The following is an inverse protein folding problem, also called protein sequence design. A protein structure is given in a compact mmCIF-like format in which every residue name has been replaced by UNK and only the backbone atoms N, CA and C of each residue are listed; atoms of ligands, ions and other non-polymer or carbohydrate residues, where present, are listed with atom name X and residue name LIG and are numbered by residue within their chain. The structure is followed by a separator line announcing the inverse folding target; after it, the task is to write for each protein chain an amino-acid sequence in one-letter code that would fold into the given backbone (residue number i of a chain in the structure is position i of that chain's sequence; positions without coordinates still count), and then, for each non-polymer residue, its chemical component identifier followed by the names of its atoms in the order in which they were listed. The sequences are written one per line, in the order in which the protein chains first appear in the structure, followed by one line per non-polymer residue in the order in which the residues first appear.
data_IF_900944226440
#
_entry.id   IF_900944226440
#
_cell.length_a   1.000
_cell.length_b   1.000
_cell.length_c   1.000
_cell.angle_alpha   90.00
_cell.angle_beta   90.00
_cell.angle_gamma   90.00
#
_symmetry.space_group_name_H-M   'P 1'
#
loop_
_entity.id
_entity.type
_entity.pdbx_description
1 polymer ?
#
# COMPACT_ATOMS: atom_id res chain seq x y z
N UNK A 1 19.36 16.72 -2.93
CA UNK A 1 17.70 16.85 -3.12
C UNK A 1 17.10 16.23 -1.60
N UNK A 2 16.29 16.45 -0.87
CA UNK A 2 16.13 16.10 0.23
C UNK A 2 15.10 15.10 0.49
N UNK A 3 14.61 14.28 1.30
CA UNK A 3 13.79 12.98 1.18
C UNK A 3 12.31 13.79 1.00
N UNK A 4 11.94 14.90 1.13
CA UNK A 4 10.06 15.55 0.96
C UNK A 4 10.53 15.33 -0.69
N UNK A 5 11.57 16.28 -0.84
CA UNK A 5 11.54 16.48 -2.51
C UNK A 5 11.74 15.21 -3.31
N UNK A 6 11.95 14.05 -2.87
CA UNK A 6 11.99 12.84 -3.90
C UNK A 6 10.62 12.29 -3.42
N UNK A 7 9.94 12.25 -2.69
CA UNK A 7 8.41 11.79 -2.01
C UNK A 7 7.83 12.51 -2.65
N UNK A 8 7.86 13.89 -3.38
CA UNK A 8 7.25 14.93 -4.03
C UNK A 8 6.95 14.31 -5.48
N UNK A 9 8.31 14.12 -6.31
CA UNK A 9 9.09 13.86 -7.64
C UNK A 9 7.84 12.39 -7.67
N UNK A 10 7.86 11.14 -6.45
CA UNK A 10 7.28 10.25 -6.38
C UNK A 10 5.69 9.92 -6.43
N UNK A 11 5.20 11.07 -6.20
CA UNK A 11 3.99 11.46 -6.10
C UNK A 11 3.21 12.10 -7.47
N UNK A 12 4.10 13.00 -7.65
CA UNK A 12 3.64 13.47 -9.29
C UNK A 12 3.69 11.75 -10.29
N UNK A 13 4.78 11.42 -9.92
CA UNK A 13 4.72 10.24 -11.18
C UNK A 13 3.47 9.03 -10.53
N UNK A 14 3.38 8.77 -9.20
CA UNK A 14 2.10 8.09 -9.27
C UNK A 14 0.90 8.53 -9.70
N UNK A 15 0.25 10.02 -9.43
CA UNK A 15 -0.53 10.60 -10.32
C UNK A 15 -0.60 10.29 -11.57
N UNK A 16 0.30 10.61 -12.57
CA UNK A 16 0.50 10.04 -13.88
C UNK A 16 0.38 8.49 -14.23
N UNK A 17 0.36 7.36 -13.17
CA UNK A 17 -0.19 5.92 -13.32
C UNK A 17 -1.15 5.61 -12.74
N UNK A 18 -1.84 6.65 -12.60
CA UNK A 18 -3.23 6.02 -11.98
C UNK A 18 -3.28 5.99 -10.25
N UNK A 19 -2.04 6.00 -9.76
CA UNK A 19 -1.79 6.18 -8.01
C UNK A 19 -1.68 4.66 -7.32
N UNK A 20 -1.57 3.59 -8.53
CA UNK A 20 -0.95 2.39 -8.44
C UNK A 20 -0.01 2.29 -7.42
N UNK A 21 1.42 3.32 -8.46
CA UNK A 21 2.49 3.09 -7.92
C UNK A 21 2.72 3.55 -6.54
N UNK A 22 3.25 2.78 -5.41
CA UNK A 22 3.67 3.21 -3.83
C UNK A 22 4.59 4.56 -4.44
N UNK A 23 3.86 5.32 -3.21
CA UNK A 23 4.92 6.80 -2.76
C UNK A 23 6.29 6.44 -1.92
N UNK A 24 5.79 5.35 -1.24
CA UNK A 24 7.11 5.51 -0.14
C UNK A 24 7.72 3.97 -0.31
N UNK A 25 8.62 3.56 -0.45
CA UNK A 25 9.58 2.45 -0.49
C UNK A 25 9.97 1.95 0.52
N UNK A 26 10.14 2.24 1.61
CA UNK A 26 10.18 2.15 2.77
C UNK A 26 9.18 2.85 4.37
N UNK A 27 9.11 1.87 5.65
CA UNK A 27 8.71 2.05 6.78
C UNK A 27 9.29 3.86 7.21
N UNK A 28 10.41 3.90 7.17
CA UNK A 28 10.92 4.78 7.53
C UNK A 28 10.89 6.03 6.52
N UNK A 29 10.82 5.82 5.19
CA UNK A 29 10.22 7.12 4.28
C UNK A 29 8.61 7.81 4.61
N UNK A 30 7.81 6.23 5.08
CA UNK A 30 6.03 6.83 5.43
C UNK A 30 6.46 7.44 6.47
N UNK A 31 7.29 6.98 7.63
CA UNK A 31 7.01 7.72 9.20
C UNK A 31 7.73 9.18 8.56
N UNK A 32 8.93 9.37 8.37
CA UNK A 32 9.24 11.33 7.86
C UNK A 32 8.44 11.72 7.45
N UNK A 33 7.53 11.21 5.95
CA UNK A 33 6.53 11.91 5.36
C UNK A 33 5.27 12.40 6.33
N UNK A 34 5.16 11.46 7.45
CA UNK A 34 4.00 11.42 8.43
C UNK A 34 4.24 12.48 9.12
N UNK A 35 5.34 12.51 9.62
CA UNK A 35 5.70 13.85 10.92
C UNK A 35 5.92 15.15 9.76
N UNK A 36 6.50 15.28 8.72
CA UNK A 36 6.10 16.52 7.87
C UNK A 36 4.83 16.48 7.36
N UNK A 37 4.04 16.87 7.58
CA UNK A 37 2.39 16.14 7.29
C UNK A 37 2.20 16.78 8.72
N UNK A 38 2.55 16.56 9.84
CA UNK A 38 2.01 16.60 11.16
C UNK A 38 2.78 18.35 11.73
N UNK A 39 3.56 18.85 11.32
CA UNK A 39 4.81 19.63 11.15
C UNK A 39 3.98 21.00 10.26
N UNK A 40 3.61 20.46 9.19
CA UNK A 40 2.55 21.22 8.13
C UNK A 40 1.44 21.71 8.90
N UNK A 41 0.44 20.71 9.75
CA UNK A 41 -0.53 21.16 9.93
C UNK A 41 -0.39 22.49 11.41
N UNK A 42 0.61 21.93 11.97
CA UNK A 42 0.98 22.66 13.10
C UNK A 42 1.19 23.74 13.07
N UNK A 43 1.99 24.30 11.47
CA UNK A 43 2.54 25.45 11.50
C UNK A 43 0.73 26.32 10.47
N UNK A 44 0.13 25.66 10.06
CA UNK A 44 -1.00 26.07 9.39
C UNK A 44 -1.77 27.16 10.29
N UNK A 45 -3.01 27.65 9.52
CA UNK A 45 -3.76 28.69 9.95
C UNK A 45 -4.89 27.77 10.65
N UNK A 46 -6.10 28.05 11.61
CA UNK A 46 -6.98 27.52 11.79
C UNK A 46 -7.70 26.87 10.67
N UNK A 47 -7.76 28.04 10.21
CA UNK A 47 -8.74 27.87 8.67
C UNK A 47 -8.40 26.61 7.62
N UNK A 48 -6.96 26.92 7.65
CA UNK A 48 -6.54 25.93 6.70
C UNK A 48 -6.28 24.77 7.59
N UNK A 49 -5.80 24.51 8.62
CA UNK A 49 -5.82 23.31 9.34
C UNK A 49 -7.49 22.12 9.01
N UNK A 50 -8.14 23.34 9.25
CA UNK A 50 -9.56 22.33 9.11
C UNK A 50 -9.40 21.60 7.69
N UNK A 51 -9.77 22.52 7.03
CA UNK A 51 -9.60 21.84 5.48
C UNK A 51 -8.53 20.73 4.88
N UNK A 52 -7.13 20.82 5.06
CA UNK A 52 -6.33 19.98 5.72
C UNK A 52 -6.50 18.57 6.21
N UNK A 53 -7.06 18.79 7.72
CA UNK A 53 -7.71 18.07 8.52
C UNK A 53 -8.90 16.94 7.27
N UNK A 54 -9.51 17.78 6.57
CA UNK A 54 -10.84 17.16 5.87
C UNK A 54 -10.19 16.69 5.09
N UNK A 55 -9.10 16.87 4.07
CA UNK A 55 -8.49 16.26 3.32
C UNK A 55 -7.80 14.51 3.39
N UNK A 56 -6.98 15.51 4.40
CA UNK A 56 -6.11 13.84 5.46
C UNK A 56 -7.39 12.74 5.60
N UNK A 57 -8.68 13.06 6.22
CA UNK A 57 -9.46 11.70 6.16
C UNK A 57 -10.17 11.53 4.90
N UNK A 58 -10.31 11.95 3.93
CA UNK A 58 -10.54 11.56 2.16
C UNK A 58 -9.28 10.61 2.19
N UNK A 59 -8.08 10.91 2.27
CA UNK A 59 -6.67 10.12 1.61
C UNK A 59 -7.15 8.98 3.13
N UNK A 60 -7.30 9.11 4.41
CA UNK A 60 -7.44 7.90 4.94
C UNK A 60 -8.41 6.94 4.47
N UNK A 61 -9.17 7.58 4.32
CA UNK A 61 -10.44 6.56 3.73
C UNK A 61 -10.38 5.67 2.61
N UNK A 62 -9.86 6.56 1.84
CA UNK A 62 -9.18 5.65 0.02
C UNK A 62 -8.44 4.95 0.44
N UNK A 63 -7.07 5.21 1.68
CA UNK A 63 -6.15 3.83 2.04
C UNK A 63 -7.16 2.92 2.42
N UNK A 64 -7.73 2.85 3.50
CA UNK A 64 -8.18 2.05 3.93
C UNK A 64 -8.88 0.92 3.08
N UNK A 65 -9.81 1.81 2.30
CA UNK A 65 -9.97 0.66 1.12
C UNK A 65 -9.47 -0.13 0.09
N UNK A 66 -8.22 0.53 -0.32
CA UNK A 66 -6.86 0.02 -0.85
C UNK A 66 -6.58 -1.25 0.10
N UNK A 67 -6.09 -0.87 1.73
CA UNK A 67 -5.54 -2.01 2.43
C UNK A 67 -6.73 -2.75 2.06
N UNK A 68 -8.32 -2.83 2.47
CA UNK A 68 -8.89 -4.09 2.58
C UNK A 68 -9.07 -5.16 1.31
N UNK A 69 -8.87 -4.37 0.32
CA UNK A 69 -8.80 -4.66 -1.10
C UNK A 69 -7.82 -5.42 -1.34
N UNK A 70 -6.46 -4.96 -0.75
CA UNK A 70 -5.54 -6.12 -1.25
C UNK A 70 -5.03 -7.28 -0.30
N UNK A 71 -5.64 -6.89 1.23
CA UNK A 71 -5.31 -7.93 1.87
C UNK A 71 -6.48 -9.16 1.56
N UNK A 72 -7.81 -8.90 0.75
CA UNK A 72 -8.52 -9.59 0.21
C UNK A 72 -7.80 -10.73 -1.17
N UNK A 73 -7.18 -9.58 -2.20
CA UNK A 73 -6.21 -10.24 -3.04
C UNK A 73 -5.07 -11.19 -2.66
N UNK A 74 -4.72 -11.02 -1.72
CA UNK A 74 -3.44 -12.21 -0.88
C UNK A 74 -4.38 -13.39 -0.22
N UNK A 75 -5.66 -13.01 0.44
CA UNK A 75 -6.09 -13.85 0.60
C UNK A 75 -6.70 -15.10 -0.43
N UNK A 76 -6.71 -14.33 -1.33
CA UNK A 76 -7.28 -15.53 -2.59
C UNK A 76 -5.95 -16.10 -3.40
N UNK A 77 -5.06 -15.35 -3.69
CA UNK A 77 -4.01 -16.19 -3.87
C UNK A 77 -3.38 -17.07 -2.91
N UNK A 78 -3.62 -16.69 -1.87
CA UNK A 78 -3.21 -17.79 -0.71
C UNK A 78 -4.03 -19.44 -1.02
N UNK A 79 -5.60 -18.94 -1.11
CA UNK A 79 -6.20 -19.74 -0.78
C UNK A 79 -5.83 -20.50 -2.47
N UNK A 80 -5.78 -19.72 -3.71
CA UNK A 80 -5.34 -20.58 -4.69
C UNK A 80 -3.53 -21.14 -5.04
N UNK A 81 -3.04 -20.75 -3.92
CA UNK A 81 -1.38 -21.48 -3.78
C UNK A 81 -1.97 -22.72 -3.17
N UNK A 82 -2.50 -22.97 -1.79
CA UNK A 82 -2.86 -24.22 -1.45
C UNK A 82 -3.37 -25.41 -2.13
N UNK A 83 -4.13 -24.51 -3.01
CA UNK A 83 -4.91 -25.42 -3.96
C UNK A 83 -3.96 -26.15 -4.84
N UNK A 84 -3.27 -25.12 -5.46
CA UNK A 84 -2.51 -26.07 -6.25
C UNK A 84 -1.31 -27.01 -5.57
N UNK A 85 -1.04 -26.55 -4.54
CA UNK A 85 -0.59 -27.65 -3.44
C UNK A 85 -0.61 -28.57 -3.22
N UNK A 86 -2.32 -29.04 -2.98
CA UNK A 86 -2.73 -30.23 -2.87
C UNK A 86 -3.07 -30.54 -3.66
N UNK A 87 -3.30 -29.89 -4.96
CA UNK A 87 -3.18 -30.60 -6.14
C UNK A 87 -1.74 -31.41 -6.85
N UNK A 88 -0.73 -30.86 -6.56
CA UNK A 88 0.48 -31.44 -6.39
C UNK A 88 0.98 -32.58 -5.79
N UNK A 89 0.56 -32.46 -4.48
CA UNK A 89 0.51 -33.63 -3.64
C UNK A 89 -0.23 -34.82 -3.82
N UNK A 90 -1.21 -34.50 -4.47
CA UNK A 90 -2.18 -36.01 -5.05
C UNK A 90 -1.34 -36.58 -6.28
N UNK A 91 -0.72 -35.63 -7.29
CA UNK A 91 -0.05 -36.18 -8.45
C UNK A 91 1.05 -36.94 -8.04
N UNK A 92 1.58 -36.78 -6.96
CA UNK A 92 2.94 -37.08 -6.46
C UNK A 92 2.64 -38.54 -6.25
N UNK A 93 1.42 -38.45 -5.13
CA UNK A 93 0.51 -39.91 -4.41
C UNK A 93 0.37 -40.65 -5.52
N UNK A 94 -0.36 -40.24 -6.79
CA UNK A 94 -0.42 -41.24 -8.12
C UNK A 94 0.83 -41.43 -9.10
N UNK A 95 1.68 -41.48 -8.60
CA UNK A 95 2.82 -42.04 -9.74
C UNK A 95 3.16 -43.18 -8.98
N UNK A 96 2.88 -44.19 -10.29
CA UNK A 96 3.16 -45.52 -9.46
C UNK A 96 4.56 -45.95 -9.11
N UNK A 97 4.82 -46.58 -8.12
CA UNK A 97 5.80 -46.98 -7.69
C UNK A 97 6.58 -47.95 -8.77
N UNK A 98 7.21 -47.82 -9.77
CA UNK A 98 8.09 -48.33 -10.64
C UNK A 98 8.46 -49.33 -9.68
N UNK A 99 8.37 -50.48 -9.83
CA UNK A 99 8.90 -52.03 -9.50
C UNK A 99 10.02 -52.10 -10.71
#
# INVERSE_FOLDING_TARGET
MGTIERLRLRAERSRRHGADAPLVATVEEARALALSVAEGLAAASDQDRLLLLSSLHDVQAALSSRLSRLDGEIGEARARIAAVNRGLSAHASYRPRRG
#
